data_IF_958418061481
#
_entry.id   IF_958418061481
#
_cell.length_a   1.000
_cell.length_b   1.000
_cell.length_c   1.000
_cell.angle_alpha   90.00
_cell.angle_beta   90.00
_cell.angle_gamma   90.00
#
_symmetry.space_group_name_H-M   'P 1'
#
loop_
_entity.id
_entity.type
_entity.pdbx_description
1 polymer ?
#
# COMPACT_ATOMS: atom_id res chain seq x y z
N UNK A 1 -5.59 -3.01 -15.28
CA UNK A 1 -4.70 -4.35 -15.06
C UNK A 1 -2.89 -3.81 -15.32
N UNK A 2 -2.76 -2.80 -16.63
CA UNK A 2 -1.52 -2.63 -16.95
C UNK A 2 -1.29 -0.88 -16.45
N UNK A 3 -1.04 -1.18 -14.73
CA UNK A 3 -0.91 0.24 -14.26
C UNK A 3 0.29 1.23 -14.63
N UNK A 4 1.39 -0.03 -15.05
CA UNK A 4 2.99 0.59 -15.31
C UNK A 4 2.72 1.11 -16.72
N UNK A 5 1.78 0.74 -17.93
CA UNK A 5 1.60 1.29 -18.84
C UNK A 5 0.83 2.38 -18.51
N UNK A 6 -0.37 2.38 -18.31
CA UNK A 6 -0.68 3.34 -17.77
C UNK A 6 -0.04 4.52 -17.47
N UNK A 7 0.21 4.71 -16.27
CA UNK A 7 1.52 5.51 -15.79
C UNK A 7 2.17 6.17 -16.82
N UNK A 8 3.08 4.86 -17.61
CA UNK A 8 3.77 5.07 -18.69
C UNK A 8 3.60 6.22 -19.82
N UNK A 9 2.23 5.88 -20.19
CA UNK A 9 1.87 6.57 -21.48
C UNK A 9 1.26 8.71 -20.88
N UNK A 10 0.69 8.21 -19.51
CA UNK A 10 0.19 9.52 -18.44
C UNK A 10 1.63 10.48 -18.69
N UNK A 11 2.54 10.19 -18.45
CA UNK A 11 3.72 10.48 -18.49
C UNK A 11 4.15 11.34 -19.93
N UNK A 12 4.00 10.52 -20.82
CA UNK A 12 4.61 10.24 -22.19
C UNK A 12 3.17 11.89 -22.88
N UNK A 13 1.47 11.63 -22.49
CA UNK A 13 0.87 13.06 -23.01
C UNK A 13 1.45 14.11 -22.60
N UNK A 14 1.50 13.71 -20.92
CA UNK A 14 1.78 15.52 -20.24
C UNK A 14 3.35 16.40 -20.67
N UNK A 15 4.21 15.08 -20.88
CA UNK A 15 5.75 15.63 -21.75
C UNK A 15 4.93 16.29 -23.04
N UNK A 16 3.91 15.36 -23.82
CA UNK A 16 3.67 16.39 -25.11
C UNK A 16 2.56 17.24 -25.28
N UNK A 17 1.53 17.31 -24.20
CA UNK A 17 0.67 18.24 -24.14
C UNK A 17 2.01 20.05 -23.61
N UNK A 18 2.82 19.44 -22.20
CA UNK A 18 3.63 20.76 -22.22
C UNK A 18 4.62 20.88 -23.34
N UNK A 19 5.33 20.13 -24.41
CA UNK A 19 5.92 20.71 -25.30
C UNK A 19 4.66 21.81 -26.65
N UNK A 20 4.16 20.77 -26.20
CA UNK A 20 2.68 21.56 -27.32
C UNK A 20 2.21 23.23 -26.74
N UNK A 21 2.36 23.38 -25.66
CA UNK A 21 1.78 24.80 -24.50
C UNK A 21 2.89 25.76 -24.76
N UNK A 22 4.16 25.03 -24.55
CA UNK A 22 5.26 26.01 -24.84
C UNK A 22 6.01 26.32 -26.18
N UNK A 23 5.37 25.88 -27.51
CA UNK A 23 5.84 25.48 -28.79
C UNK A 23 7.44 24.69 -28.77
N UNK A 24 7.93 23.87 -28.02
CA UNK A 24 8.79 23.35 -28.37
C UNK A 24 8.91 22.10 -29.30
N UNK A 25 9.67 22.03 -30.32
CA UNK A 25 9.54 20.53 -31.22
C UNK A 25 9.99 19.23 -30.35
N UNK A 26 10.16 18.81 -31.05
CA UNK A 26 10.34 17.41 -30.86
C UNK A 26 11.81 16.99 -29.96
N UNK A 27 12.59 18.10 -29.73
CA UNK A 27 14.00 17.82 -29.51
C UNK A 27 13.46 18.54 -27.99
N UNK A 28 12.40 19.70 -27.95
CA UNK A 28 11.95 20.11 -26.51
C UNK A 28 11.03 18.59 -25.97
N UNK A 29 10.78 17.80 -26.73
CA UNK A 29 9.59 16.92 -26.01
C UNK A 29 10.81 15.77 -25.56
N UNK A 30 12.07 15.73 -26.01
CA UNK A 30 13.23 14.64 -25.33
C UNK A 30 13.32 15.22 -23.87
N UNK A 31 14.07 16.43 -24.24
CA UNK A 31 14.31 17.13 -22.91
C UNK A 31 13.42 16.71 -22.07
N UNK A 32 12.26 17.39 -22.30
CA UNK A 32 11.10 17.23 -20.89
C UNK A 32 10.80 15.93 -20.29
N UNK A 33 11.17 14.72 -21.25
CA UNK A 33 10.71 13.61 -21.10
C UNK A 33 11.98 13.18 -20.04
N UNK A 34 13.20 13.48 -20.50
CA UNK A 34 14.69 12.89 -19.70
C UNK A 34 15.15 13.72 -18.69
N UNK A 35 15.52 14.82 -18.86
CA UNK A 35 15.86 15.80 -17.88
C UNK A 35 15.75 17.35 -18.36
N UNK A 36 14.56 18.02 -17.83
CA UNK A 36 14.93 19.74 -17.82
C UNK A 36 14.60 20.35 -16.56
N UNK A 37 15.29 21.73 -16.66
CA UNK A 37 15.39 22.28 -15.36
C UNK A 37 14.05 23.62 -15.88
N UNK A 38 13.08 23.97 -14.71
CA UNK A 38 12.56 25.18 -14.93
C UNK A 38 12.92 26.11 -13.61
N UNK A 39 12.49 27.32 -13.91
CA UNK A 39 13.00 28.07 -12.82
C UNK A 39 14.52 28.99 -13.11
N UNK A 40 15.17 29.60 -12.58
CA UNK A 40 16.27 30.13 -12.42
C UNK A 40 16.75 30.94 -11.33
N UNK A 41 18.48 30.71 -11.30
CA UNK A 41 18.99 30.45 -9.76
C UNK A 41 18.44 29.29 -8.81
N UNK A 42 18.33 30.06 -7.37
CA UNK A 42 18.31 29.21 -6.64
C UNK A 42 16.67 28.38 -6.28
N UNK A 43 16.01 29.05 -6.95
CA UNK A 43 14.42 28.31 -7.43
C UNK A 43 14.58 27.31 -8.35
N UNK A 44 15.42 27.04 -9.47
CA UNK A 44 15.38 26.27 -10.30
C UNK A 44 15.52 24.71 -10.10
N UNK A 45 14.21 24.22 -10.43
CA UNK A 45 14.14 22.65 -10.41
C UNK A 45 13.99 22.07 -11.46
N UNK A 46 14.77 20.77 -11.33
CA UNK A 46 15.13 19.93 -12.13
C UNK A 46 14.23 18.81 -12.31
N UNK A 47 13.54 18.32 -13.43
CA UNK A 47 12.45 17.40 -13.53
C UNK A 47 13.32 16.63 -14.96
N UNK A 48 12.08 15.47 -14.89
CA UNK A 48 12.12 14.42 -15.88
C UNK A 48 12.76 12.82 -15.43
N UNK A 49 12.73 11.90 -16.50
CA UNK A 49 12.99 10.82 -15.95
C UNK A 49 14.33 10.49 -15.58
N UNK A 50 15.47 11.23 -15.65
CA UNK A 50 16.93 11.30 -15.28
C UNK A 50 16.79 11.76 -13.87
N UNK A 51 16.21 12.88 -14.10
CA UNK A 51 16.33 13.10 -12.87
C UNK A 51 15.54 12.65 -11.57
N UNK A 52 14.42 12.03 -12.00
CA UNK A 52 14.09 11.34 -10.86
C UNK A 52 14.65 9.79 -10.24
N UNK A 53 15.17 9.19 -11.44
CA UNK A 53 16.25 8.07 -10.86
C UNK A 53 17.37 8.46 -10.16
N UNK A 54 17.68 9.62 -10.21
CA UNK A 54 19.10 10.18 -10.24
C UNK A 54 18.98 10.62 -8.22
N UNK A 55 17.71 10.78 -8.16
CA UNK A 55 17.24 11.73 -7.37
C UNK A 55 17.76 10.70 -5.34
N UNK A 56 18.16 10.96 -5.06
CA UNK A 56 18.68 10.27 -3.82
C UNK A 56 17.91 9.75 -2.83
N UNK A 57 16.44 10.63 -2.99
CA UNK A 57 15.39 10.62 -1.90
C UNK A 57 14.89 9.23 -2.96
N UNK A 58 14.87 9.37 -4.04
CA UNK A 58 13.63 8.34 -5.18
C UNK A 58 14.75 6.99 -4.92
N UNK A 59 15.89 7.32 -4.90
CA UNK A 59 16.93 6.25 -4.94
C UNK A 59 16.90 5.12 -3.77
N UNK A 60 16.80 6.32 -2.86
CA UNK A 60 16.84 5.76 -1.62
C UNK A 60 15.15 4.79 -0.98
N UNK A 61 14.26 5.26 -1.97
CA UNK A 61 12.89 4.32 -1.24
C UNK A 61 13.35 2.86 -2.44
N UNK A 62 13.82 2.94 -3.17
CA UNK A 62 14.34 2.05 -4.53
C UNK A 62 15.03 1.17 -3.59
N UNK A 63 15.84 1.28 -2.94
CA UNK A 63 16.62 0.36 -1.77
C UNK A 63 16.10 0.32 -0.70
N UNK A 64 15.00 0.77 -0.07
CA UNK A 64 14.18 0.48 0.82
C UNK A 64 13.27 -0.40 0.49
N UNK A 65 12.81 -0.51 -0.72
CA UNK A 65 12.21 -1.68 -0.97
C UNK A 65 12.44 -2.94 -1.09
N UNK A 66 13.98 -3.09 -1.86
CA UNK A 66 14.79 -4.06 -2.47
C UNK A 66 14.95 -4.96 -0.83
N UNK A 67 15.69 -3.90 0.41
CA UNK A 67 15.81 -4.25 1.24
C UNK A 67 14.99 -4.89 2.40
N UNK A 68 13.56 -4.69 2.06
CA UNK A 68 12.13 -4.50 2.69
C UNK A 68 11.78 -6.18 2.22
N UNK A 69 11.64 -6.45 0.90
CA UNK A 69 11.61 -7.57 -0.01
C UNK A 69 12.56 -8.43 0.73
N UNK A 70 13.62 -8.30 0.73
CA UNK A 70 14.96 -9.14 1.01
C UNK A 70 14.21 -9.87 2.64
N UNK A 71 14.17 -8.89 3.62
CA UNK A 71 13.84 -9.39 4.81
C UNK A 71 12.88 -10.21 4.64
N UNK A 72 11.26 -9.80 4.12
CA UNK A 72 9.86 -10.41 3.75
C UNK A 72 10.35 -11.88 3.41
N UNK A 73 11.52 -11.83 2.35
CA UNK A 73 11.45 -13.46 2.08
C UNK A 73 11.80 -13.91 2.67
N UNK A 74 12.90 -14.03 3.57
CA UNK A 74 14.61 -14.39 4.58
C UNK A 74 13.24 -14.27 6.15
N UNK A 75 11.82 -13.65 6.15
CA UNK A 75 11.02 -14.09 7.53
C UNK A 75 10.22 -15.33 6.66
N UNK A 76 9.69 -15.10 5.32
CA UNK A 76 9.02 -16.35 5.08
C UNK A 76 9.56 -17.39 4.80
N UNK A 77 10.97 -17.77 4.14
CA UNK A 77 12.00 -18.65 4.39
C UNK A 77 12.33 -19.56 5.90
N UNK A 78 12.32 -18.59 6.69
CA UNK A 78 12.67 -18.76 8.47
C UNK A 78 11.29 -19.52 8.66
N UNK A 79 9.84 -19.58 8.15
CA UNK A 79 8.53 -20.06 8.44
C UNK A 79 7.68 -18.85 9.54
N UNK A 80 8.41 -17.78 9.33
CA UNK A 80 7.55 -16.74 10.55
C UNK A 80 5.89 -17.04 9.74
N UNK A 81 5.35 -16.86 8.52
CA UNK A 81 4.56 -17.25 8.41
C UNK A 81 3.79 -18.56 8.54
N UNK A 82 4.40 -19.53 8.70
CA UNK A 82 3.75 -20.89 8.54
C UNK A 82 3.42 -21.60 10.32
N UNK A 83 4.53 -20.42 11.16
CA UNK A 83 4.34 -20.90 12.32
C UNK A 83 3.09 -19.75 12.97
N UNK A 84 2.96 -18.44 12.64
CA UNK A 84 1.52 -17.98 12.97
C UNK A 84 0.05 -18.63 12.60
N UNK A 85 0.53 -19.23 10.91
CA UNK A 85 -0.68 -20.64 10.74
C UNK A 85 -0.86 -21.22 11.43
N UNK A 86 0.30 -22.15 11.78
CA UNK A 86 0.01 -23.22 12.93
C UNK A 86 -0.96 -23.06 14.22
N UNK A 87 -0.28 -21.78 14.51
CA UNK A 87 -0.94 -20.77 16.29
C UNK A 87 -2.95 -20.57 15.72
N UNK A 88 -2.68 -19.62 14.78
CA UNK A 88 -4.14 -19.54 14.15
C UNK A 88 -5.10 -20.43 14.19
N UNK A 89 -4.63 -21.96 13.42
CA UNK A 89 -5.19 -22.53 13.01
C UNK A 89 -6.06 -23.45 14.01
N UNK A 90 -4.90 -23.43 15.43
CA UNK A 90 -5.55 -24.09 17.11
C UNK A 90 -6.19 -23.49 17.52
N UNK A 91 -6.13 -22.09 17.31
CA UNK A 91 -7.06 -20.94 18.40
C UNK A 91 -8.05 -20.54 18.17
N UNK A 92 -8.18 -20.61 16.44
CA UNK A 92 -9.68 -20.07 15.64
C UNK A 92 -9.96 -21.23 14.61
N UNK A 93 -11.47 -20.91 15.89
CA UNK A 93 -12.12 -22.26 15.29
C UNK A 93 -13.48 -21.61 14.65
N UNK A 94 -13.66 -19.89 14.88
CA UNK A 94 -15.05 -19.63 14.35
C UNK A 94 -14.70 -18.44 13.18
N UNK A 95 -15.50 -18.25 12.11
CA UNK A 95 -15.90 -17.70 11.18
C UNK A 95 -15.67 -16.15 11.84
N UNK A 96 -16.28 -15.82 12.69
CA UNK A 96 -15.88 -13.97 12.76
C UNK A 96 -14.78 -14.34 13.89
N UNK A 97 -13.84 -15.04 14.50
CA UNK A 97 -12.88 -15.49 15.33
C UNK A 97 -11.77 -15.08 13.70
N UNK A 98 -12.03 -16.02 12.62
CA UNK A 98 -10.84 -16.03 11.30
C UNK A 98 -10.72 -14.54 11.07
N UNK A 99 -11.90 -13.74 11.33
CA UNK A 99 -11.80 -12.50 10.70
C UNK A 99 -11.30 -11.21 11.40
N UNK A 100 -11.64 -11.46 12.40
CA UNK A 100 -11.04 -10.90 13.53
C UNK A 100 -9.22 -11.40 13.63
N UNK A 101 -8.67 -12.52 14.00
CA UNK A 101 -7.13 -12.53 13.27
C UNK A 101 -7.28 -11.92 12.73
N UNK A 102 -7.50 -12.10 11.42
CA UNK A 102 -7.07 -11.87 10.18
C UNK A 102 -6.80 -9.86 10.14
N UNK A 103 -7.69 -9.38 10.77
CA UNK A 103 -7.92 -7.33 10.96
C UNK A 103 -6.29 -7.68 12.09
N UNK A 104 -6.51 -8.30 13.08
CA UNK A 104 -5.42 -8.39 14.40
C UNK A 104 -3.76 -8.30 13.64
N UNK A 105 -3.94 -9.32 12.65
CA UNK A 105 -2.62 -10.10 12.19
C UNK A 105 -2.63 -8.49 11.13
N UNK A 106 -3.12 -8.31 10.51
CA UNK A 106 -2.99 -7.31 9.37
C UNK A 106 -2.05 -5.82 10.33
N UNK A 107 -2.61 -5.89 11.21
CA UNK A 107 -2.51 -4.39 12.41
C UNK A 107 -0.77 -4.87 12.76
N UNK A 108 -0.69 -5.90 13.02
CA UNK A 108 1.00 -5.70 13.74
C UNK A 108 1.50 -6.32 12.72
N UNK A 109 1.65 -5.91 11.15
CA UNK A 109 2.27 -6.27 10.00
C UNK A 109 2.26 -4.74 9.12
N UNK A 110 2.41 -3.59 10.15
CA UNK A 110 2.20 -2.38 10.04
C UNK A 110 3.38 -1.58 8.94
N UNK A 111 3.99 -2.41 8.61
CA UNK A 111 5.67 -1.81 8.00
C UNK A 111 5.42 -1.31 6.72
N UNK A 112 4.65 -2.06 5.77
CA UNK A 112 4.51 -1.97 4.53
C UNK A 112 2.91 -2.93 4.15
N UNK A 113 2.14 -2.08 2.95
CA UNK A 113 0.65 -2.69 2.70
C UNK A 113 1.20 -3.76 2.06
N UNK A 114 1.92 -3.76 0.77
CA UNK A 114 2.15 -4.78 -0.34
C UNK A 114 2.47 -6.19 0.39
N UNK A 115 3.32 -6.06 1.61
CA UNK A 115 3.92 -7.07 2.82
C UNK A 115 2.83 -7.32 3.47
N UNK A 116 1.98 -6.53 3.86
CA UNK A 116 0.82 -7.06 5.01
C UNK A 116 0.14 -7.85 3.56
N UNK A 117 -0.73 -7.41 3.17
CA UNK A 117 -1.56 -8.40 1.94
C UNK A 117 -1.06 -9.10 1.50
N UNK A 118 0.24 -9.70 1.60
CA UNK A 118 0.92 -10.92 0.85
C UNK A 118 1.13 -12.25 1.83
N UNK A 119 1.39 -11.45 3.04
CA UNK A 119 1.50 -12.52 4.36
C UNK A 119 0.32 -13.22 5.37
N UNK A 120 -0.26 -11.72 5.35
CA UNK A 120 -1.84 -12.04 5.87
C UNK A 120 -2.45 -13.03 4.97
N UNK A 121 -2.44 -12.60 3.90
CA UNK A 121 -3.06 -13.69 2.61
C UNK A 121 -2.83 -14.93 2.42
N UNK A 122 -1.30 -14.73 2.42
CA UNK A 122 -0.87 -16.63 2.39
C UNK A 122 -0.93 -17.26 3.72
N UNK A 123 -1.39 -16.83 4.77
CA UNK A 123 -1.31 -17.23 5.92
C UNK A 123 -2.78 -17.96 6.35
N UNK A 124 -3.39 -16.69 5.65
CA UNK A 124 -5.12 -16.50 6.58
C UNK A 124 -6.30 -17.28 5.23
N UNK A 125 -5.19 -17.49 4.31
CA UNK A 125 -6.48 -18.28 3.37
C UNK A 125 -6.38 -19.68 3.62
N UNK A 126 -5.68 -20.44 3.70
CA UNK A 126 -6.35 -21.83 4.51
C UNK A 126 -7.17 -21.79 5.60
N UNK A 127 -6.92 -20.74 6.20
CA UNK A 127 -7.64 -20.85 8.07
C UNK A 127 -8.83 -20.37 7.58
N UNK A 128 -9.10 -19.32 6.68
CA UNK A 128 -10.63 -19.07 6.41
C UNK A 128 -11.14 -19.35 5.46
N UNK A 129 -10.69 -20.42 4.52
CA UNK A 129 -11.94 -21.52 3.90
C UNK A 129 -11.80 -21.99 4.29
N UNK A 130 -11.15 -22.77 5.75
CA UNK A 130 -11.69 -23.99 6.41
C UNK A 130 -12.76 -23.61 7.38
N UNK A 131 -13.12 -22.37 8.04
CA UNK A 131 -13.85 -21.70 8.50
C UNK A 131 -15.54 -20.77 8.07
N UNK A 132 -15.45 -21.17 6.76
CA UNK A 132 -16.32 -21.23 5.82
C UNK A 132 -16.47 -19.17 5.36
N UNK A 133 -15.05 -18.46 5.61
CA UNK A 133 -15.00 -17.02 5.24
C UNK A 133 -14.76 -17.86 3.68
N UNK A 134 -15.43 -16.62 2.43
CA UNK A 134 -14.91 -16.73 1.43
C UNK A 134 -13.83 -15.72 0.82
N UNK A 135 -13.35 -15.77 -0.30
CA UNK A 135 -11.99 -15.68 -0.60
C UNK A 135 -12.06 -14.15 -0.78
N UNK A 136 -13.08 -13.93 -1.52
CA UNK A 136 -13.69 -12.19 -1.48
C UNK A 136 -13.94 -11.37 -0.21
N UNK A 137 -14.59 -12.00 0.98
CA UNK A 137 -14.28 -11.39 1.97
C UNK A 137 -13.07 -11.35 2.62
N UNK A 138 -12.34 -12.10 2.51
CA UNK A 138 -11.03 -12.07 3.28
C UNK A 138 -10.10 -11.46 2.80
N UNK A 139 -10.15 -10.76 1.22
CA UNK A 139 -9.52 -10.29 0.22
C UNK A 139 -9.71 -8.42 0.85
N UNK A 140 -11.26 -8.38 0.90
CA UNK A 140 -12.05 -7.25 1.52
C UNK A 140 -11.28 -6.93 2.56
N UNK A 141 -11.00 -7.74 3.60
CA UNK A 141 -10.73 -7.37 5.35
C UNK A 141 -8.93 -6.82 5.04
N UNK A 142 -8.26 -7.82 4.37
CA UNK A 142 -6.80 -7.57 3.88
C UNK A 142 -6.36 -6.23 3.58
N UNK A 143 -7.31 -6.25 2.42
CA UNK A 143 -6.60 -4.47 1.74
C UNK A 143 -7.21 -3.71 2.26
N UNK A 144 -8.42 -3.64 3.18
CA UNK A 144 -9.43 -2.61 3.88
C UNK A 144 -8.46 -2.21 5.05
N UNK A 145 -7.59 -2.83 5.48
CA UNK A 145 -6.65 -3.32 7.10
C UNK A 145 -5.53 -2.52 6.62
N UNK A 146 -4.50 -3.22 5.38
CA UNK A 146 -3.25 -3.01 5.24
C UNK A 146 -2.97 -1.34 5.00
N UNK A 147 -3.38 -0.90 3.86
CA UNK A 147 -3.08 0.54 3.88
C UNK A 147 -3.53 1.29 5.32
N UNK A 148 -4.94 1.48 5.72
CA UNK A 148 -4.84 2.38 6.82
C UNK A 148 -4.25 1.84 7.84
N UNK A 149 -3.61 0.75 8.19
CA UNK A 149 -2.97 0.65 9.24
C UNK A 149 -1.33 1.38 9.12
N UNK A 150 -1.01 0.73 7.39
CA UNK A 150 0.50 1.67 7.67
C UNK A 150 0.55 2.88 7.43
N UNK A 151 -0.24 3.80 6.93
CA UNK A 151 -0.58 4.99 6.73
C UNK A 151 -0.74 5.75 8.23
N UNK A 152 -0.55 4.75 9.36
CA UNK A 152 -1.32 5.52 11.21
C UNK A 152 -0.31 5.21 11.27
N UNK A 153 0.77 4.54 10.51
CA UNK A 153 2.59 4.17 11.56
C UNK A 153 3.60 4.73 11.47
N UNK A 154 3.95 5.10 12.15
CA UNK A 154 5.26 5.89 11.40
C UNK A 154 6.47 5.46 11.46
N UNK A 155 6.55 4.56 11.68
CA UNK A 155 7.75 3.55 10.96
C UNK A 155 7.14 2.24 9.91
N UNK A 156 6.60 3.33 8.72
CA UNK A 156 6.18 2.16 7.81
C UNK A 156 6.64 2.85 6.08
N UNK A 157 6.47 1.75 5.17
CA UNK A 157 7.27 2.89 3.68
C UNK A 157 6.08 4.37 3.42
N UNK A 158 4.57 4.32 3.99
CA UNK A 158 4.54 5.65 3.71
C UNK A 158 4.77 6.26 4.53
N UNK A 159 5.23 6.51 5.40
CA UNK A 159 6.05 7.21 6.59
C UNK A 159 7.34 8.09 5.31
N UNK A 160 8.24 7.07 5.30
CA UNK A 160 9.08 7.46 4.33
C UNK A 160 9.00 7.95 3.41
N UNK A 161 7.96 7.68 2.37
CA UNK A 161 7.58 8.41 0.94
C UNK A 161 7.21 9.68 1.34
N UNK A 162 6.07 9.56 1.95
CA UNK A 162 4.84 10.81 2.22
C UNK A 162 6.32 11.96 2.63
N UNK A 163 7.37 11.51 3.96
CA UNK A 163 8.35 12.62 4.41
C UNK A 163 8.97 12.94 3.27
N UNK A 164 9.28 12.64 2.43
CA UNK A 164 10.71 13.23 1.31
C UNK A 164 9.35 14.59 0.33
N UNK A 165 8.07 14.43 0.66
CA UNK A 165 7.46 15.78 -0.37
C UNK A 165 7.44 16.86 0.67
N UNK A 166 8.02 16.91 1.73
CA UNK A 166 7.78 17.85 2.53
C UNK A 166 9.11 19.25 2.25
N UNK A 167 8.44 20.20 1.72
CA UNK A 167 9.78 21.40 1.22
C UNK A 167 9.45 22.59 2.57
N UNK A 168 10.57 23.40 2.75
CA UNK A 168 10.79 24.73 3.41
C UNK A 168 11.50 24.05 4.76
N UNK A 169 12.30 23.04 4.57
CA UNK A 169 13.25 23.12 5.70
C UNK A 169 12.45 22.24 7.21
N UNK A 170 11.67 22.15 6.85
CA UNK A 170 10.64 21.12 8.18
C UNK A 170 11.09 19.41 7.70
N UNK A 171 11.04 19.30 9.00
CA UNK A 171 11.22 17.23 9.37
C UNK A 171 9.75 16.66 8.91
N UNK A 172 10.00 16.17 7.64
CA UNK A 172 9.09 15.15 7.37
C UNK A 172 8.74 14.38 8.62
N UNK A 173 9.27 13.67 8.45
CA UNK A 173 8.37 12.12 9.53
C UNK A 173 8.12 12.94 10.70
N UNK A 174 8.54 14.15 11.17
CA UNK A 174 7.53 14.72 12.57
C UNK A 174 6.68 15.28 12.02
N UNK A 175 6.38 16.30 10.66
CA UNK A 175 4.74 16.58 10.16
C UNK A 175 3.99 15.78 10.05
N UNK A 176 4.85 14.07 9.42
CA UNK A 176 3.88 12.66 9.39
C UNK A 176 3.22 12.45 10.28
N UNK A 177 3.75 12.27 11.77
CA UNK A 177 3.22 11.97 13.10
C UNK A 177 2.21 12.99 13.26
N UNK A 178 2.65 14.12 13.13
CA UNK A 178 1.86 15.04 13.95
C UNK A 178 0.13 15.26 13.05
N UNK A 179 0.22 14.81 12.14
CA UNK A 179 -1.02 14.13 10.51
C UNK A 179 -1.86 13.16 11.33
N UNK A 180 -1.13 11.92 12.13
CA UNK A 180 -1.44 10.88 11.97
C UNK A 180 -3.22 10.92 12.91
N UNK A 181 -2.92 11.49 13.82
CA UNK A 181 -4.36 12.10 14.59
C UNK A 181 -5.32 11.94 13.64
N UNK A 182 -5.40 12.99 12.66
CA UNK A 182 -6.45 13.63 11.63
C UNK A 182 -6.29 12.97 10.77
N UNK A 183 -6.05 11.49 10.60
CA UNK A 183 -6.39 10.33 9.80
C UNK A 183 -7.38 9.91 9.77
N UNK A 184 -8.52 10.57 10.00
CA UNK A 184 -9.94 9.62 10.23
C UNK A 184 -10.08 8.76 9.33
N UNK A 185 -10.00 9.21 8.37
CA UNK A 185 -10.09 7.81 7.13
C UNK A 185 -9.68 6.44 7.71
N UNK A 186 -8.23 6.50 7.71
CA UNK A 186 -7.57 5.05 8.57
C UNK A 186 -8.33 4.49 9.95
N UNK A 187 -8.90 5.39 10.73
CA UNK A 187 -9.46 5.12 12.39
C UNK A 187 -10.54 4.79 11.79
N UNK A 188 -11.58 5.47 11.08
CA UNK A 188 -13.16 4.80 10.83
C UNK A 188 -13.20 3.48 9.76
N UNK A 189 -12.15 3.25 9.16
CA UNK A 189 -11.88 2.00 8.52
C UNK A 189 -11.40 1.30 9.63
N UNK A 190 -10.91 0.83 10.02
CA UNK A 190 -10.60 -0.14 11.22
C UNK A 190 -11.13 -0.30 11.95
N UNK A 191 -12.04 0.54 12.61
CA UNK A 191 -13.00 0.67 13.64
C UNK A 191 -14.61 0.22 12.72
N UNK A 192 -14.55 0.54 11.38
CA UNK A 192 -15.89 -0.04 10.61
C UNK A 192 -15.63 -1.31 10.30
N UNK A 193 -14.08 -2.05 9.70
CA UNK A 193 -13.59 -3.66 9.48
C UNK A 193 -14.37 -4.11 10.95
N UNK A 194 -14.13 -3.89 12.30
CA UNK A 194 -14.27 -4.62 13.57
C UNK A 194 -16.22 -4.35 12.72
N UNK A 195 -16.85 -3.41 13.11
CA UNK A 195 -18.19 -3.73 13.10
C UNK A 195 -18.62 -4.77 12.59
N UNK A 196 -17.78 -4.51 11.11
CA UNK A 196 -18.93 -5.50 10.37
C UNK A 196 -18.53 -6.73 10.58
N UNK A 197 -17.33 -7.01 11.62
CA UNK A 197 -17.65 -8.89 11.69
C UNK A 197 -18.03 -8.82 12.53
N UNK A 198 -17.68 -8.05 14.04
CA UNK A 198 -18.81 -8.26 15.18
C UNK A 198 -20.21 -8.81 14.62
N UNK A 199 -20.89 -7.70 14.13
CA UNK A 199 -21.84 -7.20 13.48
C UNK A 199 -22.64 -8.66 12.72
N UNK A 200 -21.72 -8.84 11.84
CA UNK A 200 -21.74 -10.12 11.03
C UNK A 200 -22.66 -9.52 9.62
N UNK A 201 -22.37 -8.39 9.64
CA UNK A 201 -23.10 -7.40 8.66
C UNK A 201 -22.34 -7.53 6.94
N UNK A 202 -23.18 -8.41 6.01
CA UNK A 202 -21.94 -8.23 4.71
C UNK A 202 -22.97 -7.27 3.74
N UNK A 203 -22.23 -6.33 3.07
CA UNK A 203 -22.70 -5.34 1.79
C UNK A 203 -23.28 -6.71 1.05
N UNK A 204 -24.87 -5.74 -0.40
CA UNK A 204 -25.04 -6.26 -0.97
C UNK A 204 -24.21 -7.43 -2.05
N UNK A 205 -23.11 -6.80 -2.58
CA UNK A 205 -22.43 -7.54 -3.22
C UNK A 205 -21.76 -8.55 -2.51
N UNK A 206 -21.02 -8.52 -1.29
CA UNK A 206 -20.48 -9.37 -0.68
C UNK A 206 -21.06 -10.49 -0.14
N UNK A 207 -22.83 -10.09 0.10
CA UNK A 207 -23.89 -11.50 0.41
C UNK A 207 -24.01 -12.29 -0.14
N UNK A 208 -23.48 -11.95 -1.45
CA UNK A 208 -23.90 -12.91 -2.78
C UNK A 208 -23.12 -13.93 -2.96
N UNK A 209 -21.76 -13.36 -2.44
CA UNK A 209 -20.35 -14.39 -2.21
C UNK A 209 -20.96 -15.05 -1.35
N UNK A 210 -21.03 -14.75 0.57
CA UNK A 210 -21.36 -15.95 1.04
C UNK A 210 -22.31 -16.74 1.05
N UNK A 211 -23.57 -16.68 0.19
CA UNK A 211 -24.56 -17.04 -0.25
C UNK A 211 -24.21 -18.44 -1.15
N UNK A 212 -23.40 -18.07 -2.34
CA UNK A 212 -22.90 -19.03 -2.90
C UNK A 212 -22.14 -20.38 -2.20
N UNK A 213 -20.97 -19.89 -0.97
CA UNK A 213 -20.51 -21.01 0.08
C UNK A 213 -21.41 -21.84 0.71
N UNK A 214 -22.72 -20.97 0.74
CA UNK A 214 -24.17 -22.28 1.36
C UNK A 214 -24.76 -23.25 0.23
N UNK A 215 -24.53 -22.96 -0.91
CA UNK A 215 -24.86 -23.80 -1.88
C UNK A 215 -24.05 -25.20 -2.55
N UNK A 216 -22.40 -25.25 -1.64
CA UNK A 216 -21.46 -26.09 -2.02
C UNK A 216 -21.19 -26.59 -0.87
#
# INVERSE_FOLDING_TARGET
>A
KEVYSSLFIGIILGAVQYCISMGTGFDGFLVHLTNHTVGEGDDAKAYGLIHCLSDPWNVGILVFLVVLGSIVSLMNKAGGSAAFGRWASKHVHSKVGVQIATILLGILIFIDDYFNCLTVGSVMRPIAVRNGVTKEKLAYLIDSTAAPVCIISPISSWAAAVSGFVSGGENGLALFCKAIPFNFYAFFTILFMFGIVILGFDFKAMSKYDARLKEW
#
